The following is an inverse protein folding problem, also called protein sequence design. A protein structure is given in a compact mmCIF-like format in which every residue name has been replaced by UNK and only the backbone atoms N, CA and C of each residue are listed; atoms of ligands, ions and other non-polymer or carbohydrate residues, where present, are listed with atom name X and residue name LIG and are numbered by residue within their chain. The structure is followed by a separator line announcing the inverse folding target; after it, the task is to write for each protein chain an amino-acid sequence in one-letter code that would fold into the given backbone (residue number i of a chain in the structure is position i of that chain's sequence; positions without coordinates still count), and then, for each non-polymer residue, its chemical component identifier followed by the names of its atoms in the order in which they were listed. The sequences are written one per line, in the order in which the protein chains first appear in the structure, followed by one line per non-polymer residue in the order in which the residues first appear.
data_IF_979823544008
#
_entry.id   IF_979823544008
#
_cell.length_a   1.000
_cell.length_b   1.000
_cell.length_c   1.000
_cell.angle_alpha   90.00
_cell.angle_beta   90.00
_cell.angle_gamma   90.00
#
_symmetry.space_group_name_H-M   'P 1'
#
loop_
_entity.id
_entity.type
_entity.pdbx_description
1 polymer ?
#
# COMPACT_ATOMS: atom_id res chain seq x y z
N UNK A 1 6.13 -24.18 11.44
CA UNK A 1 4.68 -24.54 11.46
C UNK A 1 3.46 -23.20 11.94
N UNK A 2 3.66 -22.43 12.40
CA UNK A 2 2.79 -21.08 12.46
C UNK A 2 3.37 -20.21 11.09
N UNK A 3 4.62 -20.28 10.44
CA UNK A 3 4.64 -19.45 9.46
C UNK A 3 3.57 -20.18 8.10
N UNK A 4 4.22 -21.61 8.17
CA UNK A 4 3.59 -22.80 7.05
C UNK A 4 1.98 -22.50 7.20
N UNK A 5 1.57 -22.47 8.37
CA UNK A 5 0.10 -22.49 8.13
C UNK A 5 -0.70 -20.96 7.93
N UNK A 6 0.07 -20.41 8.02
CA UNK A 6 -0.03 -18.77 7.73
C UNK A 6 -0.08 -18.60 6.20
N UNK A 7 0.74 -19.10 5.67
CA UNK A 7 0.93 -19.23 4.53
C UNK A 7 0.00 -19.66 3.76
N UNK A 8 -0.20 -20.87 3.54
CA UNK A 8 -1.18 -21.81 3.29
C UNK A 8 -2.71 -20.98 3.85
N UNK A 9 -2.91 -20.41 4.79
CA UNK A 9 -4.32 -19.38 5.15
C UNK A 9 -4.54 -17.99 4.10
N UNK A 10 -3.25 -17.53 4.01
CA UNK A 10 -2.94 -16.52 3.28
C UNK A 10 -3.38 -16.68 1.60
N UNK A 11 -2.85 -17.84 1.25
CA UNK A 11 -3.11 -18.38 -0.08
C UNK A 11 -4.47 -18.61 -0.36
N UNK A 12 -4.96 -19.43 0.33
CA UNK A 12 -6.69 -19.78 0.84
C UNK A 12 -7.60 -18.24 0.58
N UNK A 13 -6.94 -17.57 1.35
CA UNK A 13 -7.71 -16.11 1.51
C UNK A 13 -7.59 -15.13 0.50
N UNK A 14 -6.10 -15.76 -0.24
CA UNK A 14 -6.21 -15.28 -1.99
C UNK A 14 -6.89 -15.56 -3.07
N UNK A 15 -7.04 -17.11 -3.03
CA UNK A 15 -7.59 -17.37 -3.77
C UNK A 15 -9.40 -16.96 -3.98
N UNK A 16 -9.68 -16.84 -2.16
CA UNK A 16 -11.25 -16.61 -2.13
C UNK A 16 -11.60 -14.82 -2.51
N UNK A 17 -10.47 -14.39 -2.33
CA UNK A 17 -10.54 -12.68 -2.70
C UNK A 17 -10.63 -12.71 -4.41
N UNK A 18 -9.74 -13.62 -5.11
CA UNK A 18 -9.58 -13.60 -6.33
C UNK A 18 -11.08 -14.01 -7.07
N UNK A 19 -11.45 -14.96 -6.70
CA UNK A 19 -13.21 -15.09 -7.11
C UNK A 19 -14.22 -13.87 -6.72
N UNK A 20 -14.03 -13.34 -5.52
CA UNK A 20 -14.85 -12.42 -5.28
C UNK A 20 -15.55 -12.32 -3.83
N UNK A 21 -15.28 -13.59 -3.05
CA UNK A 21 -15.90 -14.41 -2.25
C UNK A 21 -15.27 -13.96 -0.61
N UNK A 22 -14.23 -12.83 -0.38
CA UNK A 22 -13.39 -12.65 0.42
C UNK A 22 -13.79 -11.33 1.18
N UNK A 23 -14.30 -11.85 2.69
CA UNK A 23 -14.96 -10.72 3.73
C UNK A 23 -13.79 -10.03 3.64
N UNK A 24 -13.75 -8.89 4.97
CA UNK A 24 -13.12 -8.14 5.30
C UNK A 24 -12.24 -8.37 5.96
N UNK A 25 -12.17 -9.57 7.06
CA UNK A 25 -11.09 -10.34 7.22
C UNK A 25 -9.94 -10.96 6.63
N UNK A 26 -10.98 -11.81 5.83
CA UNK A 26 -10.10 -12.57 4.62
C UNK A 26 -8.80 -11.54 3.35
N UNK A 27 -9.36 -10.22 3.88
CA UNK A 27 -8.93 -9.52 2.67
C UNK A 27 -7.86 -8.60 3.82
N UNK A 28 -8.18 -8.41 4.76
CA UNK A 28 -6.94 -8.14 5.86
C UNK A 28 -6.07 -9.12 6.02
N UNK A 29 -6.01 -10.34 5.48
CA UNK A 29 -5.37 -11.93 6.01
C UNK A 29 -3.99 -11.91 4.60
N UNK A 30 -5.15 -11.31 3.51
CA UNK A 30 -4.35 -10.78 2.35
C UNK A 30 -3.09 -10.10 2.41
N UNK A 31 -3.58 -8.96 2.69
CA UNK A 31 -2.72 -7.46 2.88
C UNK A 31 -1.55 -8.05 3.67
N UNK A 32 -1.77 -8.79 4.56
CA UNK A 32 -0.98 -8.90 5.72
C UNK A 32 -0.48 -10.18 5.33
N UNK A 33 -1.10 -11.37 5.11
CA UNK A 33 0.25 -12.44 3.98
C UNK A 33 1.41 -11.42 3.04
N UNK A 34 0.35 -10.94 1.96
CA UNK A 34 1.28 -10.14 1.10
C UNK A 34 2.77 -9.40 1.37
N UNK A 35 2.44 -8.73 3.00
CA UNK A 35 3.64 -7.92 3.87
C UNK A 35 3.86 -8.66 4.65
N UNK A 36 4.07 -10.06 5.16
CA UNK A 36 4.59 -10.77 6.37
C UNK A 36 5.35 -11.86 5.47
N UNK A 37 5.23 -12.41 4.51
CA UNK A 37 5.66 -13.63 3.98
C UNK A 37 7.25 -13.46 4.33
N UNK A 38 7.77 -12.41 4.08
CA UNK A 38 9.33 -12.43 4.30
C UNK A 38 10.34 -11.89 5.18
N UNK A 39 9.31 -10.30 5.45
CA UNK A 39 10.25 -9.41 6.29
C UNK A 39 10.17 -8.92 7.54
N UNK A 40 8.97 -9.27 8.77
CA UNK A 40 8.58 -8.80 9.35
C UNK A 40 9.07 -9.67 10.63
N UNK A 41 9.21 -10.87 10.79
CA UNK A 41 9.99 -11.89 11.50
C UNK A 41 11.82 -11.95 11.62
N UNK A 42 12.17 -11.58 10.29
CA UNK A 42 13.57 -11.84 10.24
C UNK A 42 14.52 -10.65 10.63
N UNK A 43 13.41 -9.09 10.49
CA UNK A 43 14.36 -7.89 10.19
C UNK A 43 13.71 -6.76 11.60
N UNK A 44 13.40 -7.92 12.51
CA UNK A 44 12.64 -6.97 14.03
C UNK A 44 11.81 -5.84 14.09
N UNK A 45 10.78 -5.73 12.82
CA UNK A 45 9.66 -4.88 12.53
C UNK A 45 8.89 -4.78 13.38
N UNK A 46 8.57 -6.02 14.41
CA UNK A 46 8.04 -5.96 15.68
C UNK A 46 8.70 -5.42 16.74
N UNK A 47 9.91 -5.37 16.95
CA UNK A 47 10.87 -4.94 18.00
C UNK A 47 11.32 -3.12 17.89
N UNK A 48 11.41 -2.76 19.08
CA UNK A 48 11.74 -1.19 19.03
C UNK A 48 10.57 -0.08 18.19
N UNK A 49 11.26 0.65 17.84
CA UNK A 49 10.76 2.03 17.12
C UNK A 49 10.26 1.44 15.67
N UNK A 50 10.58 0.55 15.00
CA UNK A 50 10.44 -0.09 13.53
C UNK A 50 8.69 -0.54 13.74
N UNK A 51 8.41 -0.83 15.12
CA UNK A 51 6.65 -1.43 14.52
C UNK A 51 6.05 -0.28 14.69
N UNK A 52 6.11 1.44 14.26
CA UNK A 52 5.66 2.41 14.13
C UNK A 52 5.14 2.32 12.52
N UNK A 53 6.40 1.60 11.56
CA UNK A 53 6.14 1.57 10.18
C UNK A 53 5.29 0.31 10.26
N UNK A 54 5.22 -0.90 10.75
CA UNK A 54 4.18 -1.82 10.43
C UNK A 54 2.76 -1.29 10.48
N UNK A 55 2.19 -0.63 11.56
CA UNK A 55 1.10 0.24 11.68
C UNK A 55 1.13 1.03 10.63
N UNK A 56 1.97 2.46 10.35
CA UNK A 56 1.63 3.10 8.99
C UNK A 56 1.38 2.22 7.75
N UNK A 57 2.09 1.52 7.49
CA UNK A 57 1.80 0.77 6.28
C UNK A 57 1.13 -0.17 5.99
N UNK A 58 0.48 -0.83 7.06
CA UNK A 58 -0.96 -1.76 7.09
C UNK A 58 -1.84 -0.95 6.60
N UNK A 59 -1.92 0.24 7.54
CA UNK A 59 -2.64 1.44 7.60
C UNK A 59 -3.21 2.49 6.59
N UNK A 60 -1.75 2.43 5.79
CA UNK A 60 -2.16 3.35 4.65
C UNK A 60 -2.52 2.27 3.86
N UNK A 61 -2.51 1.03 3.82
CA UNK A 61 -3.28 -0.10 3.00
C UNK A 61 -4.21 0.14 2.28
N UNK A 62 -5.09 -0.21 4.05
CA UNK A 62 -6.68 0.36 4.58
C UNK A 62 -7.41 1.68 3.70
N UNK A 63 -6.24 2.77 3.89
CA UNK A 63 -6.64 4.15 4.61
C UNK A 63 -7.71 4.62 3.72
N UNK A 64 -7.29 4.40 2.38
CA UNK A 64 -8.40 4.74 1.12
C UNK A 64 -9.98 4.15 1.72
N UNK A 65 -9.86 2.52 1.75
CA UNK A 65 -10.98 2.68 2.11
C UNK A 65 -11.73 2.36 3.40
N UNK A 66 -11.05 2.72 4.86
CA UNK A 66 -11.05 3.03 5.90
C UNK A 66 -11.75 4.74 6.15
N UNK A 67 -10.77 5.45 4.99
CA UNK A 67 -11.26 7.06 5.50
C UNK A 67 -12.70 7.66 4.63
N UNK A 68 -12.94 6.43 2.96
CA UNK A 68 -13.98 6.82 2.78
C UNK A 68 -15.26 6.51 3.37
N UNK A 69 -15.26 4.79 3.62
CA UNK A 69 -15.98 4.20 4.05
C UNK A 69 -16.64 5.23 5.32
N UNK A 70 -15.71 5.66 6.35
CA UNK A 70 -16.02 6.25 7.33
C UNK A 70 -16.80 7.87 7.53
N UNK A 71 -16.26 8.19 5.92
CA UNK A 71 -16.62 9.58 5.94
C UNK A 71 -17.49 10.18 4.60
N UNK A 72 -17.54 8.77 3.98
CA UNK A 72 -19.19 9.19 2.52
C UNK A 72 -19.72 7.77 2.66
N UNK A 73 -19.53 7.03 3.43
CA UNK A 73 -20.34 5.43 3.25
C UNK A 73 -20.48 4.59 1.85
N UNK A 74 -20.58 3.53 1.45
CA UNK A 74 -20.52 2.73 0.63
C UNK A 74 -20.75 3.79 -0.74
N UNK A 75 -20.06 2.94 -1.85
CA UNK A 75 -19.65 3.57 -3.22
C UNK A 75 -20.82 3.58 -4.22
N UNK A 76 -21.35 4.44 -4.79
CA UNK A 76 -21.91 4.01 -5.92
C UNK A 76 -21.59 2.81 -7.14
N UNK A 77 -22.04 1.89 -6.67
CA UNK A 77 -21.52 0.73 -7.87
C UNK A 77 -21.82 1.08 -9.16
N UNK A 78 -20.92 1.79 -10.39
CA UNK A 78 -21.23 1.75 -11.31
C UNK A 78 -21.26 0.44 -12.20
N UNK A 79 -21.98 0.36 -13.14
CA UNK A 79 -21.86 -0.97 -14.15
C UNK A 79 -20.60 -0.35 -14.62
N UNK A 80 -19.50 -1.49 -14.92
CA UNK A 80 -18.55 -1.59 -15.57
C UNK A 80 -18.93 -0.78 -16.97
N UNK A 81 -18.08 0.17 -17.23
CA UNK A 81 -17.73 0.73 -18.43
C UNK A 81 -16.90 0.42 -19.37
N UNK A 82 -16.95 -0.78 -20.79
CA UNK A 82 -16.38 -1.59 -21.41
C UNK A 82 -15.49 -0.41 -22.11
N UNK A 83 -15.71 0.74 -21.94
CA UNK A 83 -14.57 2.15 -23.07
C UNK A 83 -13.53 2.55 -22.49
N UNK A 84 -13.62 1.99 -21.12
CA UNK A 84 -12.28 2.60 -20.00
C UNK A 84 -12.06 1.32 -19.33
N UNK A 85 -12.37 -0.05 -20.41
CA UNK A 85 -11.70 -1.00 -19.41
C UNK A 85 -10.33 -1.23 -19.79
N UNK A 86 -9.58 -1.19 -18.89
CA UNK A 86 -7.98 -1.84 -18.77
C UNK A 86 -7.95 -2.72 -18.40
N UNK A 87 -7.33 -4.03 -19.11
CA UNK A 87 -7.71 -5.60 -18.62
C UNK A 87 -6.01 -5.73 -19.06
N UNK A 88 -5.04 -5.58 -18.46
CA UNK A 88 -3.95 -6.28 -19.11
C UNK A 88 -3.45 -7.66 -18.59
N UNK A 89 -2.91 -8.18 -19.98
CA UNK A 89 -2.81 -10.17 -19.71
C UNK A 89 -2.32 -10.13 -18.80
N UNK A 90 -3.26 -11.48 -17.94
CA UNK A 90 -3.06 -12.29 -16.99
C UNK A 90 -1.06 -12.48 -16.25
N UNK A 91 -0.90 -12.37 -17.52
CA UNK A 91 0.77 -12.22 -16.94
C UNK A 91 1.49 -11.20 -16.59
N UNK A 92 1.21 -10.14 -17.26
CA UNK A 92 1.69 -8.77 -16.36
C UNK A 92 0.98 -8.85 -15.42
N UNK A 93 0.17 -9.11 -15.23
CA UNK A 93 -0.57 -8.94 -13.27
C UNK A 93 0.50 -9.95 -12.88
N UNK A 94 0.68 -10.84 -13.12
CA UNK A 94 1.42 -11.97 -12.29
C UNK A 94 2.70 -10.94 -12.33
N UNK A 95 3.15 -11.32 -13.21
CA UNK A 95 5.00 -10.73 -13.37
C UNK A 95 4.52 -9.00 -12.20
N UNK A 96 3.74 -8.50 -12.63
CA UNK A 96 3.75 -7.01 -11.35
C UNK A 96 3.71 -7.41 -9.76
N UNK A 97 2.97 -9.00 -9.83
CA UNK A 97 2.94 -9.22 -7.99
C UNK A 97 4.12 -9.98 -7.97
N UNK A 98 4.79 -10.18 -8.88
CA UNK A 98 5.65 -11.05 -8.71
C UNK A 98 6.85 -10.40 -8.21
N UNK A 99 7.20 -9.06 -9.24
CA UNK A 99 7.87 -7.73 -9.14
C UNK A 99 7.81 -7.08 -7.74
N UNK A 100 6.57 -6.58 -7.49
CA UNK A 100 6.14 -6.10 -5.90
C UNK A 100 6.94 -7.26 -4.75
N UNK A 101 6.67 -8.30 -4.71
CA UNK A 101 6.75 -9.04 -4.01
C UNK A 101 8.98 -9.69 -3.68
N UNK A 102 9.07 -9.54 -4.95
CA UNK A 102 10.41 -9.35 -5.53
C UNK A 102 11.34 -8.17 -4.42
N UNK A 103 10.71 -6.86 -4.81
CA UNK A 103 11.25 -5.92 -4.44
C UNK A 103 10.99 -5.54 -2.72
N UNK A 104 10.07 -6.22 -2.10
CA UNK A 104 10.02 -6.56 -0.62
C UNK A 104 10.97 -7.25 -0.29
N UNK A 105 11.63 -8.71 -0.88
CA UNK A 105 12.17 -9.36 -0.41
C UNK A 105 13.79 -9.15 -0.40
N UNK A 106 14.47 -8.23 -1.89
CA UNK A 106 15.62 -7.41 -2.15
C UNK A 106 15.53 -7.00 -0.52
N UNK A 107 14.58 -5.85 -0.21
CA UNK A 107 14.92 -4.50 0.92
C UNK A 107 15.03 -5.29 1.77
N UNK A 108 14.36 -6.82 2.36
CA UNK A 108 14.94 -7.51 3.59
C UNK A 108 16.26 -8.01 3.59
N UNK A 109 16.94 -8.29 2.15
CA UNK A 109 17.96 -8.97 2.68
C UNK A 109 19.31 -7.95 2.59
N UNK A 110 19.03 -6.43 1.89
CA UNK A 110 19.80 -5.36 1.77
C UNK A 110 19.46 -4.51 3.38
N UNK A 111 18.41 -4.83 4.43
CA UNK A 111 18.48 -3.91 5.17
C UNK A 111 19.22 -4.46 6.31
N UNK A 112 19.50 -3.44 7.53
CA UNK A 112 19.91 -4.15 8.66
C UNK A 112 18.70 -4.04 9.24
N UNK A 113 18.79 -5.60 10.27
CA UNK A 113 17.90 -5.72 11.04
C UNK A 113 17.07 -4.17 11.97
N UNK A 114 15.96 -4.20 11.61
CA UNK A 114 15.41 -2.43 11.62
C UNK A 114 16.08 -2.10 13.65
N UNK A 115 15.59 -2.81 14.45
CA UNK A 115 15.55 -3.08 15.59
C UNK A 115 16.90 -2.44 16.19
N UNK A 116 17.67 -2.74 15.52
CA UNK A 116 19.15 -2.31 15.94
C UNK A 116 19.49 -1.05 15.69
N UNK A 117 19.02 -0.02 14.93
CA UNK A 117 18.58 1.30 14.19
C UNK A 117 17.38 2.29 15.32
N UNK A 118 18.59 2.90 16.02
CA UNK A 118 18.03 3.66 17.38
C UNK A 118 17.19 4.57 16.14
N UNK A 119 15.71 4.64 17.10
CA UNK A 119 14.91 5.83 16.41
C UNK A 119 14.88 7.38 16.96
N UNK A 120 16.00 7.58 16.60
CA UNK A 120 16.64 8.97 17.09
C UNK A 120 16.14 10.02 15.86
N UNK A 121 16.41 11.24 16.41
CA UNK A 121 16.40 12.41 15.77
C UNK A 121 17.27 12.82 14.01
N UNK A 122 17.76 11.99 13.94
CA UNK A 122 18.42 11.23 12.89
C UNK A 122 17.28 10.93 11.54
N UNK A 123 16.41 10.35 12.03
CA UNK A 123 15.03 10.54 10.92
C UNK A 123 14.52 11.28 11.23
N UNK A 124 14.40 12.30 11.34
CA UNK A 124 13.09 13.20 10.81
C UNK A 124 12.41 13.60 9.70
N UNK A 125 13.89 13.25 8.84
CA UNK A 125 13.72 13.10 7.36
C UNK A 125 12.31 12.32 6.99
N UNK A 126 12.42 11.02 7.29
CA UNK A 126 11.67 9.76 6.97
C UNK A 126 10.38 10.10 7.60
N UNK A 127 10.38 10.73 8.74
CA UNK A 127 8.97 11.07 9.33
C UNK A 127 8.08 12.17 8.67
N UNK A 128 9.01 13.16 8.52
CA UNK A 128 8.43 14.05 7.49
C UNK A 128 8.00 13.66 5.96
N UNK A 129 8.65 12.80 5.19
CA UNK A 129 8.23 12.16 4.10
C UNK A 129 6.72 11.31 4.35
N UNK A 130 6.94 10.70 5.36
CA UNK A 130 5.46 9.87 5.80
C UNK A 130 4.49 10.39 6.15
N UNK A 131 5.12 11.34 7.15
CA UNK A 131 3.68 12.39 7.21
C UNK A 131 3.20 13.53 5.83
N UNK A 132 3.94 13.36 5.15
CA UNK A 132 3.51 14.14 3.62
C UNK A 132 2.80 12.86 2.64
N UNK A 133 3.27 11.65 2.53
CA UNK A 133 2.57 10.25 2.16
C UNK A 133 1.38 10.64 2.68
N UNK A 134 1.11 10.44 3.88
CA UNK A 134 -0.31 10.00 4.59
C UNK A 134 -1.28 11.35 4.33
N UNK A 135 -0.59 12.68 4.41
CA UNK A 135 -1.40 13.70 4.25
C UNK A 135 -2.28 13.94 2.36
N UNK A 136 -1.15 13.36 1.28
CA UNK A 136 -1.55 13.24 0.38
C UNK A 136 -2.33 12.50 -0.31
N UNK A 137 -2.45 10.89 0.22
CA UNK A 137 -3.17 10.14 0.22
C UNK A 137 -4.48 10.23 0.57
N UNK A 138 -4.84 11.22 1.89
CA UNK A 138 -6.12 11.40 2.84
C UNK A 138 -6.54 12.56 2.18
N UNK A 139 -5.79 13.60 1.64
CA UNK A 139 -6.49 15.14 0.77
C UNK A 139 -6.80 14.18 -0.85
N UNK A 140 -6.12 13.37 -1.24
CA UNK A 140 -6.22 12.69 -2.53
C UNK A 140 -7.91 12.39 -2.71
N UNK A 141 -7.90 11.28 -1.53
CA UNK A 141 -9.47 10.44 -1.66
C UNK A 141 -10.21 11.10 -0.72
N UNK A 142 -10.04 12.03 -0.18
CA UNK A 142 -11.67 12.59 0.38
C UNK A 142 -11.75 13.74 -0.69
N UNK A 143 -11.00 14.19 -1.72
CA UNK A 143 -11.30 14.94 -2.96
C UNK A 143 -12.04 14.43 -4.20
N UNK A 144 -11.18 12.94 -4.48
CA UNK A 144 -12.18 12.07 -5.28
C UNK A 144 -13.67 11.30 -4.86
N UNK A 145 -13.60 10.85 -3.44
CA UNK A 145 -14.75 10.98 -3.05
C UNK A 145 -15.79 11.32 -3.38
N UNK A 146 -15.59 12.83 -2.67
CA UNK A 146 -17.19 13.80 -2.68
C UNK A 146 -17.38 13.84 -4.19
N UNK A 147 -16.50 13.84 -5.23
CA UNK A 147 -17.09 14.79 -6.68
C UNK A 147 -16.94 13.91 -7.95
N UNK A 148 -16.18 12.31 -7.19
CA UNK A 148 -16.72 11.57 -8.54
C UNK A 148 -17.28 10.29 -8.32
N UNK A 149 -16.84 9.56 -7.01
CA UNK A 149 -17.22 8.40 -6.52
C UNK A 149 -18.02 8.10 -6.03
N UNK A 150 -19.04 8.68 -5.31
CA UNK A 150 -20.19 9.05 -4.29
C UNK A 150 -21.47 9.67 -5.61
N UNK A 151 -21.52 9.85 -6.45
CA UNK A 151 -22.10 10.86 -7.72
C UNK A 151 -22.38 9.70 -8.81
N UNK A 152 -23.80 9.44 -9.07
CA UNK A 152 -23.58 8.73 -10.35
C UNK A 152 -22.75 8.99 -11.82
N UNK A 153 -23.26 10.36 -11.74
CA UNK A 153 -21.86 11.07 -12.68
C UNK A 153 -21.29 12.19 -12.35
N UNK A 154 -19.70 12.01 -12.79
CA UNK A 154 -18.61 12.66 -11.87
C UNK A 154 -19.17 14.13 -12.36
N UNK A 155 -19.38 15.17 -11.19
CA UNK A 155 -20.09 16.38 -10.95
C UNK A 155 -18.73 17.38 -11.49
N UNK A 156 -17.41 16.94 -11.55
CA UNK A 156 -16.40 17.66 -12.01
C UNK A 156 -15.13 16.51 -12.18
N UNK A 157 -14.39 17.09 -13.24
CA UNK A 157 -12.90 16.88 -13.38
C UNK A 157 -11.80 16.95 -11.95
N UNK A 158 -11.48 16.56 -11.21
CA UNK A 158 -10.75 17.04 -10.12
C UNK A 158 -9.57 17.32 -10.46
N UNK A 159 -9.87 18.93 -10.16
CA UNK A 159 -8.60 19.54 -10.68
C UNK A 159 -8.12 20.55 -9.46
N UNK A 160 -8.26 20.32 -8.37
CA UNK A 160 -7.78 21.11 -6.90
C UNK A 160 -7.47 20.26 -6.40
N UNK A 161 -7.14 20.66 -5.01
CA UNK A 161 -6.20 20.12 -3.86
C UNK A 161 -4.55 19.04 -4.60
N UNK A 162 -4.30 18.13 -4.10
CA UNK A 162 -3.31 17.20 -4.77
C UNK A 162 -3.41 17.25 -6.53
N UNK A 163 -4.69 17.41 -6.83
CA UNK A 163 -5.28 16.60 -7.65
C UNK A 163 -4.41 17.98 -9.12
N UNK A 164 -4.13 19.22 -8.30
CA UNK A 164 -3.98 19.87 -9.38
C UNK A 164 -1.99 19.98 -9.89
N UNK A 165 -1.11 19.28 -9.17
CA UNK A 165 -0.10 19.18 -9.70
C UNK A 165 0.36 17.68 -9.65
N UNK A 166 -0.56 16.83 -9.35
CA UNK A 166 -0.37 15.15 -10.04
C UNK A 166 -1.60 14.59 -10.42
N UNK A 167 -1.66 14.24 -11.62
CA UNK A 167 -2.73 13.88 -12.27
C UNK A 167 -2.99 12.78 -10.84
N UNK A 168 -2.23 11.11 -10.58
CA UNK A 168 -2.57 10.18 -9.65
C UNK A 168 -1.73 10.52 -8.57
N UNK A 169 -2.25 11.12 -7.56
CA UNK A 169 -1.29 11.37 -6.07
C UNK A 169 -2.12 10.33 -5.69
N UNK A 170 -2.65 10.15 -5.38
CA UNK A 170 -2.89 8.19 -4.62
C UNK A 170 -2.13 7.47 -4.94
N UNK A 171 -1.45 7.21 -6.48
CA UNK A 171 -0.67 6.27 -6.60
C UNK A 171 0.93 7.09 -6.13
N UNK A 172 1.20 8.37 -6.27
CA UNK A 172 2.20 8.80 -6.23
C UNK A 172 2.34 8.30 -4.52
N UNK A 173 1.39 8.84 -3.75
CA UNK A 173 1.70 8.75 -1.95
C UNK A 173 2.06 7.15 -1.69
N UNK A 174 1.49 6.52 -2.41
CA UNK A 174 2.21 4.80 -2.51
C UNK A 174 3.21 4.69 -2.82
N UNK A 175 4.11 5.30 -3.77
CA UNK A 175 5.54 4.73 -4.55
C UNK A 175 6.40 5.81 -3.44
N UNK A 176 5.83 6.65 -2.93
CA UNK A 176 6.51 7.53 -1.88
C UNK A 176 6.57 6.92 -0.71
N UNK A 177 5.47 6.58 0.02
CA UNK A 177 5.97 5.36 0.97
C UNK A 177 6.78 4.29 0.69
N UNK A 178 6.69 3.50 -0.41
CA UNK A 178 7.75 2.89 -0.57
C UNK A 178 9.43 3.60 -0.36
N UNK A 179 9.11 4.40 -1.18
CA UNK A 179 10.76 5.47 -1.08
C UNK A 179 11.26 5.56 0.31
N UNK A 180 9.78 5.99 0.94
CA UNK A 180 10.29 6.23 2.81
C UNK A 180 10.52 5.36 3.17
N UNK A 181 10.05 3.94 3.07
CA UNK A 181 10.97 3.20 3.70
C UNK A 181 11.78 2.66 3.18
N UNK A 182 12.45 2.48 2.10
CA UNK A 182 13.49 1.76 1.49
C UNK A 182 14.85 2.28 1.93
N UNK A 183 14.53 4.25 2.21
CA UNK A 183 15.24 4.84 2.91
C UNK A 183 15.51 4.71 4.95
N UNK A 184 14.67 4.35 4.92
CA UNK A 184 14.09 3.98 6.46
C UNK A 184 15.38 2.85 7.07
N UNK A 185 15.52 1.75 6.04
CA UNK A 185 15.43 0.57 5.65
C UNK A 185 17.13 0.61 5.75
N UNK A 186 17.72 2.04 4.99
CA UNK A 186 18.92 2.12 4.19
C UNK A 186 19.49 0.75 3.12
N UNK A 187 18.40 0.89 2.19
CA UNK A 187 18.23 -0.43 1.34
C UNK A 187 17.98 0.44 0.18
N UNK A 188 19.24 1.01 -0.64
CA UNK A 188 19.68 2.13 -1.42
C UNK A 188 19.23 0.71 -3.00
N UNK A 189 20.02 -0.20 -3.01
CA UNK A 189 19.50 -1.17 -4.27
C UNK A 189 18.42 -1.58 -4.61
N UNK A 190 17.42 -1.55 -3.22
CA UNK A 190 15.89 -1.80 -3.42
C UNK A 190 15.48 -0.63 -3.85
N UNK A 191 15.91 0.99 -3.22
CA UNK A 191 15.24 2.29 -3.92
C UNK A 191 15.12 2.15 -5.20
N UNK A 192 16.64 1.44 -6.02
CA UNK A 192 16.75 1.57 -7.47
C UNK A 192 15.67 0.65 -7.87
N UNK A 193 15.16 -0.92 -7.54
CA UNK A 193 14.86 -1.45 -8.35
C UNK A 193 13.25 -1.07 -8.11
N UNK A 194 12.77 -0.25 -6.87
CA UNK A 194 11.32 0.60 -6.82
C UNK A 194 11.37 1.08 -7.86
N UNK A 195 12.14 2.14 -8.31
CA UNK A 195 12.12 3.46 -9.40
C UNK A 195 12.09 2.86 -10.85
N UNK A 196 13.09 1.85 -10.72
CA UNK A 196 12.67 1.18 -12.04
C UNK A 196 11.67 0.19 -12.72
N UNK A 197 11.09 -0.12 -11.78
CA UNK A 197 9.57 -1.37 -12.15
C UNK A 197 8.82 -0.41 -11.75
#
# INVERSE_FOLDING_TARGET
FVAIALAFYGLYCFHKHSIGEAGITEQLVVVTFSVHLSPVYFNGYLEGWPFVFFFVYHYFSFFNVSVRKRLYGDYYARPHDPKWGVNPPKWYRLLCCVEVMVGHWFAVFEALELHHIPGSWSHVGVWILIAATLLIQYSSTVYLAKYSEKVVVPTVVVRFGPYRWIWHPIYASTMLLFVAYCIALRAPLSLIFVIVV
#
